data_IF_162428511015
#
_entry.id   IF_162428511015
#
_cell.length_a   1.000
_cell.length_b   1.000
_cell.length_c   1.000
_cell.angle_alpha   90.00
_cell.angle_beta   90.00
_cell.angle_gamma   90.00
#
_symmetry.space_group_name_H-M   'P 1'
#
loop_
_entity.id
_entity.type
_entity.pdbx_description
1 polymer ?
#
# COMPACT_ATOMS: atom_id res chain seq x y z
N UNK A 1 5.15 8.29 -17.75
CA UNK A 1 5.52 6.74 -16.98
C UNK A 1 3.85 6.34 -16.42
N UNK A 2 3.76 5.15 -16.32
CA UNK A 2 2.69 5.03 -15.57
C UNK A 2 2.59 5.08 -14.43
N UNK A 3 1.34 5.27 -13.55
CA UNK A 3 1.45 5.38 -12.29
C UNK A 3 0.72 4.16 -11.65
N UNK A 4 1.39 3.49 -10.45
CA UNK A 4 1.37 1.92 -10.32
C UNK A 4 -0.32 2.25 -9.14
N UNK A 5 -0.24 3.41 -8.62
CA UNK A 5 -1.61 3.76 -7.85
C UNK A 5 -2.54 4.94 -8.19
N UNK A 6 -3.93 5.04 -8.39
CA UNK A 6 -4.63 5.68 -8.63
C UNK A 6 -4.79 6.21 -7.51
N UNK A 7 -4.96 6.07 -6.42
CA UNK A 7 -5.16 6.72 -4.75
C UNK A 7 -4.38 5.87 -4.07
N UNK A 8 -4.62 6.81 -2.87
CA UNK A 8 -3.87 6.13 -1.87
C UNK A 8 -4.34 7.09 -0.40
N UNK A 9 -4.64 6.78 0.55
CA UNK A 9 -6.12 7.24 1.74
C UNK A 9 -5.88 6.27 3.20
N UNK A 10 -5.11 6.66 4.05
CA UNK A 10 -5.05 6.88 5.01
C UNK A 10 -5.77 7.18 6.54
N UNK A 11 -6.20 6.06 7.39
CA UNK A 11 -7.11 6.47 8.36
C UNK A 11 -5.96 5.77 9.40
N UNK A 12 -5.50 5.93 11.08
CA UNK A 12 -5.35 5.27 11.86
C UNK A 12 -4.04 4.48 11.35
N UNK A 13 -4.53 3.19 11.70
CA UNK A 13 -3.51 2.19 11.04
C UNK A 13 -3.84 1.83 9.90
N UNK A 14 -4.81 2.22 8.98
CA UNK A 14 -5.12 1.04 7.81
C UNK A 14 -4.76 2.28 6.62
N UNK A 15 -4.29 2.15 5.20
CA UNK A 15 -3.91 2.02 4.32
C UNK A 15 -4.80 1.83 3.21
N UNK A 16 -5.75 2.50 2.46
CA UNK A 16 -6.15 1.93 1.18
C UNK A 16 -5.52 2.20 0.16
N UNK A 17 -5.21 1.30 -0.85
CA UNK A 17 -4.27 1.79 -2.19
C UNK A 17 -5.31 1.29 -3.29
N UNK A 18 -5.75 2.69 -4.16
CA UNK A 18 -6.17 2.03 -5.71
C UNK A 18 -5.19 2.27 -6.60
N UNK A 19 -6.14 0.85 -6.81
CA UNK A 19 -4.76 0.54 -8.31
C UNK A 19 -5.44 0.48 -9.48
N UNK A 20 -4.62 0.48 -11.01
CA UNK A 20 -5.47 -0.13 -12.09
C UNK A 20 -6.01 -1.33 -11.79
N UNK A 21 -7.07 -1.56 -12.74
CA UNK A 21 -7.74 -2.96 -12.81
C UNK A 21 -6.47 -4.14 -12.39
N UNK A 22 -7.01 -5.05 -12.04
CA UNK A 22 -5.95 -6.58 -11.74
C UNK A 22 -4.79 -6.16 -11.42
N UNK A 23 -4.52 -4.83 -10.85
CA UNK A 23 -2.97 -4.25 -10.64
C UNK A 23 -3.10 -4.55 -9.16
N UNK A 24 -3.91 -4.88 -8.13
CA UNK A 24 -3.65 -4.75 -7.03
C UNK A 24 -3.06 -6.61 -6.65
N UNK A 25 -3.21 -7.57 -7.04
CA UNK A 25 -2.19 -8.20 -6.43
C UNK A 25 -0.54 -8.54 -6.72
N UNK A 26 -0.12 -7.98 -7.92
CA UNK A 26 1.75 -8.07 -7.83
C UNK A 26 1.60 -6.60 -7.00
N UNK A 27 0.94 -5.38 -6.89
CA UNK A 27 1.54 -4.82 -5.95
C UNK A 27 1.18 -4.73 -4.38
N UNK A 28 0.22 -5.46 -3.84
CA UNK A 28 0.32 -5.92 -2.92
C UNK A 28 1.69 -6.83 -2.18
N UNK A 29 1.67 -7.86 -2.93
CA UNK A 29 3.22 -8.72 -3.02
C UNK A 29 4.36 -8.02 -2.68
N UNK A 30 4.61 -7.05 -3.60
CA UNK A 30 5.27 -6.12 -3.47
C UNK A 30 5.43 -5.44 -2.16
N UNK A 31 4.11 -4.64 -1.95
CA UNK A 31 4.12 -3.93 -0.35
C UNK A 31 4.64 -4.88 0.91
N UNK A 32 3.62 -5.89 0.84
CA UNK A 32 4.50 -7.33 1.93
C UNK A 32 5.73 -7.62 1.97
N UNK A 33 6.41 -8.06 0.69
CA UNK A 33 8.38 -7.61 0.83
C UNK A 33 8.75 -6.93 1.22
N UNK A 34 8.49 -5.06 1.01
CA UNK A 34 9.06 -4.40 1.41
C UNK A 34 8.62 -3.73 2.61
N UNK A 35 7.39 -3.82 3.39
CA UNK A 35 6.82 -3.59 4.56
C UNK A 35 7.29 -3.52 5.82
N UNK A 36 8.38 -4.65 5.47
CA UNK A 36 8.91 -5.65 6.65
C UNK A 36 7.81 -5.17 7.97
N UNK A 37 8.68 -5.18 9.32
CA UNK A 37 7.94 -4.86 10.39
C UNK A 37 6.85 -4.18 11.01
N UNK A 38 6.41 -3.14 10.08
CA UNK A 38 5.66 -2.13 9.80
C UNK A 38 4.58 -2.57 9.54
N UNK A 39 4.42 -3.65 8.23
CA UNK A 39 3.17 -4.38 7.77
C UNK A 39 3.19 -5.53 8.62
N UNK A 40 1.62 -5.59 8.53
CA UNK A 40 0.68 -6.93 9.44
C UNK A 40 0.68 -7.66 8.07
N UNK A 41 0.04 -7.35 7.60
CA UNK A 41 -0.29 -7.33 6.35
C UNK A 41 -1.77 -6.99 5.53
N UNK A 42 -1.25 -7.79 3.99
CA UNK A 42 -2.52 -6.93 2.83
C UNK A 42 -3.23 -7.67 2.82
N UNK A 43 -4.57 -7.27 2.04
CA UNK A 43 -5.97 -7.59 1.48
C UNK A 43 -5.88 -6.82 0.26
N UNK A 44 -6.31 -7.89 -0.84
CA UNK A 44 -6.15 -7.35 -2.06
C UNK A 44 -7.81 -8.12 -2.89
N UNK A 45 -7.82 -6.60 -3.74
CA UNK A 45 -8.84 -7.23 -4.56
C UNK A 45 -8.20 -6.42 -6.03
N UNK A 46 -9.09 -6.65 -6.51
CA UNK A 46 -9.15 -6.20 -7.98
C UNK A 46 -8.22 -5.45 -8.03
N UNK A 47 -8.91 -4.06 -7.66
CA UNK A 47 -8.31 -2.48 -7.75
C UNK A 47 -7.78 -1.61 -6.56
N UNK A 48 -8.17 -2.85 -5.25
CA UNK A 48 -7.89 -2.12 -4.33
C UNK A 48 -7.06 -3.07 -3.01
N UNK A 49 -6.20 -2.51 -2.41
CA UNK A 49 -5.51 -2.70 -1.23
C UNK A 49 -5.48 -1.72 -0.60
N UNK A 50 -5.94 -2.90 0.89
CA UNK A 50 -6.13 -2.91 2.26
C UNK A 50 -4.84 -3.04 2.98
N UNK A 51 -4.09 -1.92 3.87
CA UNK A 51 -2.79 -2.56 4.36
C UNK A 51 -3.05 -2.37 5.57
N UNK A 52 -2.78 -3.46 6.66
CA UNK A 52 -2.89 -3.14 7.85
C UNK A 52 -1.60 -2.91 8.72
N UNK A 53 -1.43 -1.79 9.21
CA UNK A 53 -0.28 -1.59 9.72
C UNK A 53 -0.33 -1.60 11.12
N UNK A 54 1.04 -2.17 12.09
CA UNK A 54 1.03 -2.35 13.30
C UNK A 54 0.78 -0.98 14.50
N UNK A 55 0.52 0.27 13.83
CA UNK A 55 0.62 1.35 14.65
C UNK A 55 0.46 2.39 13.49
N UNK A 56 0.08 3.63 14.28
CA UNK A 56 0.04 5.24 13.17
C UNK A 56 1.01 5.62 13.00
N UNK A 57 2.27 5.47 13.80
CA UNK A 57 3.83 5.61 13.22
C UNK A 57 4.03 4.66 12.23
N UNK A 58 3.78 3.53 12.33
CA UNK A 58 3.70 2.58 11.06
C UNK A 58 3.31 2.61 9.89
N UNK A 59 2.03 3.34 9.95
CA UNK A 59 1.60 3.97 8.79
C UNK A 59 1.98 4.88 7.91
N UNK A 60 2.41 5.90 8.80
CA UNK A 60 3.23 6.65 8.17
C UNK A 60 4.37 6.43 7.63
N UNK A 61 4.96 5.87 8.29
CA UNK A 61 6.33 5.14 7.06
C UNK A 61 6.14 4.53 6.16
N UNK A 62 4.76 3.93 6.41
CA UNK A 62 4.48 2.95 5.10
C UNK A 62 4.45 3.81 4.29
N UNK A 63 3.52 4.65 4.75
CA UNK A 63 2.60 5.66 3.18
C UNK A 63 3.35 6.37 3.01
N UNK A 64 4.83 6.95 3.29
CA UNK A 64 5.88 7.83 2.93
C UNK A 64 6.62 6.52 1.63
N UNK A 65 7.12 5.17 2.26
CA UNK A 65 7.29 4.37 1.08
C UNK A 65 6.64 4.55 -0.21
N UNK A 66 5.20 3.83 0.25
CA UNK A 66 4.29 3.83 -0.82
C UNK A 66 4.68 5.13 -2.02
N UNK A 67 4.20 6.04 -1.58
CA UNK A 67 4.32 7.46 -1.37
C UNK A 67 5.81 8.00 -2.72
N UNK A 68 6.91 7.05 -2.43
CA UNK A 68 8.30 7.35 -3.22
C UNK A 68 8.21 6.48 -4.04
N UNK A 69 7.62 4.93 -3.90
CA UNK A 69 7.91 3.90 -4.83
C UNK A 69 6.48 4.41 -6.13
N UNK A 70 5.73 4.62 -6.10
CA UNK A 70 4.93 5.67 -6.66
C UNK A 70 5.11 6.38 -7.69
N UNK A 71 6.32 7.43 -7.27
CA UNK A 71 7.16 8.38 -8.50
C UNK A 71 7.97 8.01 -9.00
N UNK A 72 8.41 6.12 -8.77
CA UNK A 72 8.61 5.90 -10.36
C UNK A 72 8.43 5.32 -11.16
#
# INVERSE_FOLDING_TARGET
MPQLFQGLDAVRELIVVKTVSAGAQPISEAIDSEGGPDVLGTIAGENTILIICRSDTARERVSKRLLTLARK
#
